data_IF_371956874510
#
_entry.id   IF_371956874510
#
_cell.length_a   1.000
_cell.length_b   1.000
_cell.length_c   1.000
_cell.angle_alpha   90.00
_cell.angle_beta   90.00
_cell.angle_gamma   90.00
#
_symmetry.space_group_name_H-M   'P 1'
#
loop_
_entity.id
_entity.type
_entity.pdbx_description
1 polymer ?
#
# COMPACT_ATOMS: atom_id res chain seq x y z
N UNK A 1 -26.19 -18.81 -19.80
CA UNK A 1 -25.48 -18.57 -19.15
C UNK A 1 -24.26 -17.26 -19.54
N UNK A 2 -24.41 -16.36 -18.50
CA UNK A 2 -24.05 -14.87 -18.87
C UNK A 2 -22.34 -15.47 -18.36
N UNK A 3 -21.25 -15.35 -19.99
CA UNK A 3 -19.58 -15.01 -19.74
C UNK A 3 -19.47 -13.97 -18.81
N UNK A 4 -19.92 -13.27 -17.93
CA UNK A 4 -19.39 -12.53 -17.66
C UNK A 4 -17.93 -12.57 -16.72
N UNK A 5 -17.07 -11.82 -17.34
CA UNK A 5 -16.17 -11.99 -16.62
C UNK A 5 -15.53 -11.88 -15.24
N UNK A 6 -15.24 -12.32 -14.36
CA UNK A 6 -15.12 -12.31 -13.04
C UNK A 6 -14.30 -10.98 -12.60
N UNK A 7 -16.04 -9.90 -12.33
CA UNK A 7 -14.62 -8.22 -12.08
C UNK A 7 -14.05 -8.69 -10.95
N UNK A 8 -13.06 -8.56 -10.53
CA UNK A 8 -12.38 -8.23 -9.27
C UNK A 8 -12.78 -6.91 -8.83
N UNK A 9 -13.78 -7.37 -7.52
CA UNK A 9 -14.17 -6.05 -6.49
C UNK A 9 -13.11 -5.79 -5.93
N UNK A 10 -12.08 -5.06 -6.22
CA UNK A 10 -10.99 -4.24 -5.76
C UNK A 10 -11.46 -3.99 -4.20
N UNK A 11 -12.21 -2.86 -4.33
CA UNK A 11 -12.84 -2.02 -2.65
C UNK A 11 -12.98 -3.38 -1.90
N UNK A 12 -13.57 -4.42 -2.34
CA UNK A 12 -14.59 -5.41 -0.94
C UNK A 12 -13.44 -6.18 -0.72
N UNK A 13 -12.35 -6.74 -2.11
CA UNK A 13 -11.20 -7.67 -1.62
C UNK A 13 -10.49 -6.45 -0.72
N UNK A 14 -9.39 -5.74 -0.70
CA UNK A 14 -8.89 -4.78 0.04
C UNK A 14 -9.60 -4.32 1.57
N UNK A 15 -10.63 -4.45 1.07
CA UNK A 15 -11.33 -4.21 2.40
C UNK A 15 -11.52 -5.31 3.34
N UNK A 16 -11.48 -6.62 2.90
CA UNK A 16 -11.81 -7.43 3.78
C UNK A 16 -9.86 -8.24 4.01
N UNK A 17 -8.71 -7.75 3.48
CA UNK A 17 -7.56 -8.37 3.44
C UNK A 17 -7.47 -7.50 4.94
N UNK A 18 -7.82 -5.87 4.69
CA UNK A 18 -6.84 -4.79 6.22
C UNK A 18 -7.99 -5.69 7.00
N UNK A 19 -8.78 -6.15 7.34
CA UNK A 19 -9.62 -6.62 8.47
C UNK A 19 -8.86 -7.97 9.59
N UNK A 20 -7.86 -8.41 9.07
CA UNK A 20 -7.28 -8.98 9.57
C UNK A 20 -5.84 -9.63 9.59
N UNK A 21 -5.13 -9.65 10.65
CA UNK A 21 -3.42 -9.82 10.45
C UNK A 21 -3.22 -8.02 10.85
N UNK A 22 -2.02 -8.49 10.40
CA UNK A 22 -0.87 -7.30 10.84
C UNK A 22 -1.57 -5.83 9.70
N UNK A 23 -2.61 -5.95 8.80
CA UNK A 23 -2.79 -4.64 8.51
C UNK A 23 -3.86 -4.11 9.59
N UNK A 24 -4.54 -5.42 10.31
CA UNK A 24 -5.75 -4.43 11.35
C UNK A 24 -4.93 -3.82 12.66
N UNK A 25 -3.81 -4.75 12.45
CA UNK A 25 -3.27 -3.85 13.91
C UNK A 25 -2.72 -2.66 13.65
N UNK A 26 -2.01 -2.03 12.36
CA UNK A 26 -1.73 -0.61 12.12
C UNK A 26 -3.03 -0.15 11.49
N UNK A 27 -3.97 -0.54 11.56
CA UNK A 27 -5.07 0.05 11.30
C UNK A 27 -5.64 0.64 10.06
N UNK A 28 -4.78 -0.62 8.94
CA UNK A 28 -4.98 -0.16 7.70
C UNK A 28 -6.26 0.02 6.93
N UNK A 29 -6.75 0.87 5.92
CA UNK A 29 -7.78 0.87 5.23
C UNK A 29 -8.00 1.25 4.35
N UNK A 30 -8.79 0.74 3.12
CA UNK A 30 -9.34 0.94 1.47
C UNK A 30 -9.12 2.67 2.01
N UNK A 31 -8.11 3.28 0.67
CA UNK A 31 -8.81 4.66 0.72
C UNK A 31 -9.09 4.25 -0.76
N UNK A 32 -8.68 3.83 -1.69
CA UNK A 32 -9.07 4.39 -3.65
C UNK A 32 -8.21 3.63 -4.09
N UNK A 33 -8.67 3.24 -5.87
CA UNK A 33 -7.78 2.59 -6.48
C UNK A 33 -8.18 2.86 -8.02
N UNK A 34 -6.97 2.41 -8.91
CA UNK A 34 -7.28 3.06 -10.19
C UNK A 34 -6.87 1.64 -10.84
N UNK A 35 -6.29 0.97 -12.24
CA UNK A 35 -6.04 0.40 -12.82
C UNK A 35 -4.84 -0.34 -12.87
N UNK A 36 -3.64 0.50 -12.08
CA UNK A 36 -2.57 -0.13 -11.99
C UNK A 36 -2.02 0.74 -10.53
N UNK A 37 -2.74 0.98 -9.54
CA UNK A 37 -2.40 1.81 -8.45
C UNK A 37 -3.40 1.66 -7.28
N UNK A 38 -3.01 1.54 -6.27
CA UNK A 38 -4.05 1.72 -5.02
C UNK A 38 -3.71 2.25 -3.96
N UNK A 39 -4.34 2.95 -2.79
CA UNK A 39 -4.28 3.95 -2.10
C UNK A 39 -4.86 3.18 -0.92
N UNK A 40 -4.02 2.86 0.09
CA UNK A 40 -4.49 2.57 1.39
C UNK A 40 -4.31 3.69 2.01
N UNK A 41 -4.94 3.76 3.81
CA UNK A 41 -5.20 4.47 4.88
C UNK A 41 -4.69 4.25 5.90
N UNK A 42 -3.99 5.28 7.05
CA UNK A 42 -3.54 4.63 7.98
C UNK A 42 -4.17 5.76 9.17
N UNK A 43 -5.44 5.67 9.66
CA UNK A 43 -6.11 6.92 10.60
C UNK A 43 -4.81 6.93 11.54
N UNK A 44 -4.98 8.13 12.29
CA UNK A 44 -3.76 8.61 13.46
C UNK A 44 -4.21 7.49 14.56
N UNK A 45 -3.33 7.07 15.31
CA UNK A 45 -3.32 6.33 16.29
C UNK A 45 -2.15 6.54 16.90
N UNK A 46 -2.47 6.89 18.48
CA UNK A 46 -1.30 7.24 19.25
C UNK A 46 -0.46 6.00 19.80
N UNK A 47 -0.99 4.86 19.59
CA UNK A 47 -0.52 3.47 19.83
C UNK A 47 0.36 2.96 18.76
N UNK A 48 0.88 3.69 17.40
CA UNK A 48 1.46 3.65 16.70
C UNK A 48 2.80 4.79 16.40
N UNK A 49 2.88 5.04 17.32
CA UNK A 49 3.83 6.39 17.55
C UNK A 49 5.05 6.11 18.01
N UNK A 50 6.06 6.56 17.59
CA UNK A 50 7.46 6.33 17.82
C UNK A 50 7.97 6.49 19.31
N UNK A 51 7.11 7.63 19.65
CA UNK A 51 7.40 8.81 21.05
C UNK A 51 6.32 9.22 21.51
N UNK A 52 6.21 9.10 22.54
CA UNK A 52 4.34 9.64 23.06
C UNK A 52 4.51 11.38 23.12
N UNK A 53 5.88 11.53 23.54
CA UNK A 53 5.72 13.13 23.59
C UNK A 53 5.64 13.66 22.47
N UNK A 54 6.44 13.19 21.29
CA UNK A 54 6.20 13.84 20.07
C UNK A 54 4.73 13.89 19.40
N UNK A 55 4.18 12.81 19.43
CA UNK A 55 2.88 12.18 18.79
C UNK A 55 3.21 11.82 17.54
N UNK A 56 4.95 11.37 16.90
CA UNK A 56 4.82 11.10 15.43
C UNK A 56 4.86 9.65 15.41
N UNK A 57 3.97 9.20 14.38
CA UNK A 57 3.84 8.03 13.38
C UNK A 57 4.91 7.28 13.38
N UNK A 58 5.61 6.26 14.01
CA UNK A 58 6.84 5.40 13.52
C UNK A 58 7.01 5.10 12.38
N UNK A 59 7.78 4.81 11.46
CA UNK A 59 8.33 4.42 10.32
C UNK A 59 7.39 3.05 9.80
N UNK A 60 7.57 2.02 11.04
CA UNK A 60 7.10 0.58 10.36
C UNK A 60 5.67 0.39 9.75
N UNK A 61 4.52 0.85 10.51
CA UNK A 61 3.64 1.04 9.93
C UNK A 61 3.23 1.49 8.76
N UNK A 62 4.19 2.75 8.41
CA UNK A 62 4.21 3.34 7.09
C UNK A 62 5.24 2.37 6.25
N UNK A 63 5.89 1.90 6.49
CA UNK A 63 6.62 0.40 5.79
C UNK A 63 5.41 -0.48 5.11
N UNK A 64 4.96 -1.22 6.35
CA UNK A 64 3.60 -1.69 5.95
C UNK A 64 2.65 -1.07 4.80
N UNK A 65 2.28 -0.15 5.00
CA UNK A 65 1.42 0.41 4.21
C UNK A 65 1.55 0.59 2.85
N UNK A 66 3.36 0.91 2.83
CA UNK A 66 3.84 0.92 1.50
C UNK A 66 3.97 -0.67 1.03
N UNK A 67 4.37 -1.56 1.53
CA UNK A 67 4.46 -2.41 0.80
C UNK A 67 3.09 -3.35 0.95
N UNK A 68 2.20 -3.10 1.68
CA UNK A 68 0.65 -3.34 1.11
C UNK A 68 0.06 -2.65 -0.57
N UNK A 69 0.17 -1.36 -0.08
CA UNK A 69 -0.15 -0.69 -1.25
C UNK A 69 0.17 -1.25 -2.76
N UNK A 70 1.60 -1.12 -2.75
CA UNK A 70 2.38 -1.71 -3.76
C UNK A 70 2.37 -2.75 -4.48
N UNK A 71 1.92 -3.64 -3.48
CA UNK A 71 1.28 -5.21 -3.56
C UNK A 71 0.02 -5.23 -4.11
N UNK A 72 -0.50 -4.46 -3.55
CA UNK A 72 -2.33 -4.62 -4.25
C UNK A 72 -1.89 -3.74 -5.49
N UNK A 73 -1.27 -2.88 -5.84
CA UNK A 73 -1.32 -2.17 -7.71
C UNK A 73 -0.41 -3.50 -8.43
N UNK A 74 -0.10 -4.50 -7.99
CA UNK A 74 0.29 -5.42 -9.41
C UNK A 74 -0.95 -6.32 -9.28
N UNK A 75 -1.89 -6.94 -8.48
CA UNK A 75 -2.86 -7.58 -9.07
C UNK A 75 -4.41 -6.61 -9.16
N UNK A 76 -3.85 -5.16 -9.05
CA UNK A 76 -5.33 -4.03 -10.07
C UNK A 76 -4.39 -4.34 -11.62
N UNK A 77 -3.08 -4.15 -11.77
CA UNK A 77 -2.57 -4.15 -12.94
C UNK A 77 -3.06 -5.49 -14.11
N UNK A 78 -2.69 -6.24 -13.69
CA UNK A 78 -2.58 -7.63 -14.21
C UNK A 78 -4.18 -7.80 -13.97
N UNK A 79 -5.43 -7.59 -13.20
CA UNK A 79 -6.81 -7.87 -13.03
C UNK A 79 -6.48 -9.42 -12.64
N UNK A 80 -5.67 -10.12 -12.02
CA UNK A 80 -5.51 -11.28 -11.70
C UNK A 80 -4.87 -11.33 -9.98
N UNK A 81 -5.78 -12.28 -9.26
CA UNK A 81 -4.92 -12.53 -7.82
C UNK A 81 -4.02 -13.73 -7.88
N UNK A 82 -2.91 -13.55 -7.85
CA UNK A 82 -1.52 -14.30 -7.65
C UNK A 82 -0.82 -14.41 -6.91
N UNK A 83 -0.09 -15.78 -6.27
CA UNK A 83 1.00 -15.26 -5.36
C UNK A 83 2.01 -14.41 -6.07
N UNK A 84 2.84 -13.75 -5.16
CA UNK A 84 3.46 -13.03 -5.42
C UNK A 84 4.73 -12.29 -4.07
N UNK A 85 5.78 -12.24 -3.88
CA UNK A 85 6.77 -11.77 -2.96
C UNK A 85 7.58 -10.97 -3.40
N UNK A 86 7.39 -9.98 -1.92
CA UNK A 86 8.51 -8.58 -2.12
C UNK A 86 10.01 -9.43 -2.21
N UNK A 87 10.61 -8.64 -3.49
CA UNK A 87 12.41 -9.09 -3.75
C UNK A 87 12.87 -8.16 -2.68
N UNK A 88 12.25 -6.65 -3.40
CA UNK A 88 13.11 -5.73 -2.98
C UNK A 88 12.30 -4.48 -2.55
N UNK A 89 12.13 -3.75 -1.27
CA UNK A 89 11.06 -2.42 -1.41
C UNK A 89 12.15 -1.05 -0.60
N UNK A 90 12.26 -0.44 -1.29
CA UNK A 90 13.40 0.76 -0.80
C UNK A 90 12.37 2.00 0.03
N UNK A 91 12.52 2.46 1.10
CA UNK A 91 12.02 3.63 1.46
C UNK A 91 12.75 4.96 1.80
N UNK A 92 12.39 5.77 1.29
CA UNK A 92 12.99 7.27 1.53
C UNK A 92 12.25 7.77 2.52
N UNK A 93 12.94 8.13 3.54
CA UNK A 93 11.98 8.75 4.40
C UNK A 93 12.19 10.52 4.04
N UNK A 94 11.40 11.11 4.16
CA UNK A 94 11.30 12.57 3.57
C UNK A 94 11.51 13.70 5.02
N UNK A 95 10.33 13.42 5.69
CA UNK A 95 9.86 14.37 6.38
C UNK A 95 9.07 13.06 7.64
N UNK A 96 8.85 13.32 9.26
CA UNK A 96 8.23 12.74 9.73
C UNK A 96 6.48 13.18 9.36
N UNK A 97 5.71 12.33 9.65
CA UNK A 97 4.38 12.70 9.36
C UNK A 97 3.89 13.88 10.37
N UNK A 98 2.93 14.53 10.37
CA UNK A 98 2.59 15.39 11.34
C UNK A 98 1.11 14.44 11.61
N UNK A 99 1.54 15.00 13.51
CA UNK A 99 0.69 13.91 15.04
C UNK A 99 -1.03 14.39 14.10
N UNK A 100 -1.67 13.46 14.59
CA UNK A 100 -2.97 13.60 14.20
C UNK A 100 -3.43 13.75 12.96
N UNK A 101 -2.92 13.48 12.02
CA UNK A 101 -2.99 12.95 10.54
C UNK A 101 -3.18 11.37 10.28
N UNK A 102 -4.11 11.23 8.98
CA UNK A 102 -4.23 10.19 8.56
C UNK A 102 -3.07 10.00 7.40
N UNK A 103 -2.53 8.71 8.07
CA UNK A 103 -1.46 8.74 6.54
C UNK A 103 -2.01 8.24 5.49
N UNK A 104 -1.62 8.58 4.08
CA UNK A 104 -2.14 7.61 2.65
C UNK A 104 -1.07 7.32 1.74
N UNK A 105 -0.73 5.91 1.62
CA UNK A 105 -0.36 5.24 0.58
C UNK A 105 -0.44 4.91 -0.22
N UNK A 106 -0.03 5.95 -1.63
CA UNK A 106 -0.07 5.58 -3.05
C UNK A 106 1.07 4.87 -3.81
N UNK A 107 0.73 3.43 -3.94
CA UNK A 107 1.28 2.30 -4.81
C UNK A 107 0.96 2.25 -5.84
N UNK A 108 1.96 2.50 -7.04
CA UNK A 108 1.70 2.18 -8.63
C UNK A 108 2.35 0.74 -9.08
N UNK A 109 1.99 0.28 -9.54
CA UNK A 109 2.71 -0.80 -10.77
C UNK A 109 2.97 -0.34 -11.82
N UNK A 110 4.23 0.23 -12.48
CA UNK A 110 4.50 0.86 -13.92
C UNK A 110 4.91 -0.21 -14.77
N UNK A 111 5.64 -1.15 -14.33
CA UNK A 111 6.45 -2.31 -15.63
C UNK A 111 5.88 -3.33 -15.21
N UNK A 112 5.59 -4.50 -15.62
CA UNK A 112 5.99 -6.16 -15.74
C UNK A 112 6.41 -6.33 -16.76
N UNK A 113 7.45 -7.90 -16.06
CA UNK A 113 7.80 -8.35 -16.66
C UNK A 113 7.13 -10.13 -16.67
N UNK A 114 7.35 -11.34 -17.20
CA UNK A 114 7.01 -12.28 -17.29
C UNK A 114 7.27 -12.47 -15.60
N UNK A 115 8.30 -12.33 -14.65
CA UNK A 115 8.28 -12.85 -13.29
C UNK A 115 8.28 -11.73 -12.52
N UNK A 116 8.64 -10.64 -13.11
CA UNK A 116 8.81 -9.51 -12.22
C UNK A 116 8.00 -8.37 -12.39
N UNK A 117 7.71 -7.86 -11.31
CA UNK A 117 6.73 -6.14 -11.16
C UNK A 117 7.95 -5.07 -10.64
N UNK A 118 7.53 -4.11 -11.11
CA UNK A 118 8.05 -2.86 -11.10
C UNK A 118 7.26 -2.40 -10.17
N UNK A 119 7.68 -1.78 -9.26
CA UNK A 119 6.92 -0.75 -8.75
C UNK A 119 7.29 0.36 -7.96
N UNK A 120 6.47 1.35 -7.89
CA UNK A 120 6.73 2.98 -6.55
C UNK A 120 5.63 3.32 -6.15
N UNK A 121 6.27 4.20 -5.46
CA UNK A 121 4.86 5.06 -4.19
C UNK A 121 5.25 6.39 -3.84
N UNK A 122 4.27 6.72 -2.89
CA UNK A 122 4.45 7.95 -2.29
C UNK A 122 3.65 7.79 -1.00
N UNK A 123 3.87 8.25 0.50
CA UNK A 123 3.23 8.24 1.52
C UNK A 123 2.85 9.60 1.62
N UNK A 124 2.10 10.54 1.95
CA UNK A 124 1.21 11.86 2.31
C UNK A 124 0.34 11.79 4.15
N UNK A 125 0.85 12.94 4.53
CA UNK A 125 -0.14 12.85 5.23
C UNK A 125 -1.12 14.47 4.96
N UNK A 126 -1.85 14.53 3.78
CA UNK A 126 -3.30 15.33 3.23
C UNK A 126 -2.64 16.16 1.95
N UNK A 127 -1.07 15.57 1.73
CA UNK A 127 -0.61 16.71 0.86
C UNK A 127 0.28 15.80 0.02
N UNK A 128 -0.29 15.38 -1.67
CA UNK A 128 0.31 14.31 -2.28
C UNK A 128 1.90 15.25 -3.10
N UNK A 129 1.72 16.68 -3.09
CA UNK A 129 3.13 17.50 -3.24
C UNK A 129 4.19 17.54 -2.25
N UNK A 130 3.69 17.11 -0.92
CA UNK A 130 4.85 16.98 0.02
C UNK A 130 4.63 15.90 0.97
N UNK A 131 5.10 14.70 0.03
CA UNK A 131 5.01 13.47 0.48
C UNK A 131 6.09 13.27 2.22
N UNK A 132 5.85 12.10 2.77
CA UNK A 132 6.52 11.76 3.45
C UNK A 132 7.78 10.74 4.08
N UNK A 133 7.18 9.95 2.62
CA UNK A 133 7.92 8.93 2.01
C UNK A 133 8.05 8.28 0.67
N UNK A 134 9.04 8.03 -0.25
CA UNK A 134 9.40 7.44 -1.55
C UNK A 134 9.39 5.84 -1.49
N UNK A 135 8.89 5.17 -2.15
CA UNK A 135 9.57 4.00 -2.20
C UNK A 135 9.47 3.54 -3.78
N UNK A 136 10.34 2.70 -4.05
CA UNK A 136 10.34 2.06 -5.39
C UNK A 136 10.92 0.77 -4.96
N UNK A 137 10.63 -0.30 -5.82
CA UNK A 137 10.48 -1.90 -5.39
C UNK A 137 10.64 -3.05 -6.95
N UNK A 138 10.59 -4.29 -6.40
CA UNK A 138 10.20 -4.88 -7.04
C UNK A 138 9.71 -6.56 -6.35
N UNK A 139 8.37 -6.96 -7.47
CA UNK A 139 7.82 -8.16 -6.86
C UNK A 139 8.33 -9.69 -7.89
N UNK A 140 8.21 -10.75 -7.58
CA UNK A 140 8.38 -11.88 -8.07
C UNK A 140 7.12 -12.04 -8.29
N UNK A 141 6.86 -12.46 -9.07
CA UNK A 141 5.01 -13.41 -9.88
C UNK A 141 5.43 -14.46 -10.05
N UNK A 142 5.26 -15.58 -9.34
CA UNK A 142 4.90 -17.00 -9.06
C UNK A 142 4.03 -17.66 -9.80
N UNK A 143 4.78 -18.25 -10.99
CA UNK A 143 3.75 -18.85 -12.16
C UNK A 143 2.52 -19.58 -11.26
N UNK A 144 1.40 -19.60 -11.72
CA UNK A 144 0.11 -19.98 -11.26
C UNK A 144 0.47 -21.29 -11.99
#
# INVERSE_FOLDING_TARGET
MSDQPFQFDAARFINTLTKNGHNRLIGAQYHAHGDDWCELAIPYNPELVSDSATGILASGPIFTLMDMATSLSIWLKTGTIQPQATLDLRIDYLRPAKPGQTVIGHGECYHITRSIAFIRGHAHDGDPEKPIAHVAGTYFLTAS
#
